data_IF_104662979713
#
_entry.id   IF_104662979713
#
_cell.length_a   1.000
_cell.length_b   1.000
_cell.length_c   1.000
_cell.angle_alpha   90.00
_cell.angle_beta   90.00
_cell.angle_gamma   90.00
#
_symmetry.space_group_name_H-M   'P 1'
#
loop_
_entity.id
_entity.type
_entity.pdbx_description
1 polymer ?
#
# COMPACT_ATOMS: atom_id res chain seq x y z
N UNK A 1 -8.38 3.63 -7.23
CA UNK A 1 -8.59 3.85 -5.90
C UNK A 1 -8.51 2.40 -4.98
N UNK A 2 -7.96 2.75 -3.93
CA UNK A 2 -7.50 0.77 -2.98
C UNK A 2 -8.70 1.16 -1.66
N UNK A 3 -9.15 -0.25 -1.85
CA UNK A 3 -10.18 -0.89 -0.84
C UNK A 3 -9.71 -1.95 -0.27
N UNK A 4 -9.94 -1.46 1.37
CA UNK A 4 -9.33 -3.15 2.02
C UNK A 4 -10.75 -3.35 2.55
N UNK A 5 -10.95 -4.30 3.61
CA UNK A 5 -11.91 -5.05 4.15
C UNK A 5 -11.50 -3.91 5.61
N UNK A 6 -12.53 -3.57 6.55
CA UNK A 6 -12.44 -2.83 7.91
C UNK A 6 -11.69 -3.78 8.90
N UNK A 7 -11.26 -4.95 8.97
CA UNK A 7 -10.57 -6.00 9.94
C UNK A 7 -9.09 -5.74 9.48
N UNK A 8 -8.96 -5.60 7.94
CA UNK A 8 -7.48 -5.06 7.91
C UNK A 8 -6.86 -3.58 8.55
N UNK A 9 -7.89 -3.16 8.88
CA UNK A 9 -6.76 -1.57 8.86
C UNK A 9 -5.68 -1.48 10.13
N UNK A 10 -6.13 -1.98 11.24
CA UNK A 10 -4.81 -2.54 12.20
C UNK A 10 -3.25 -3.44 11.93
N UNK A 11 -3.71 -3.94 10.57
CA UNK A 11 -2.65 -4.67 10.32
C UNK A 11 -1.80 -4.21 9.10
N UNK A 12 -2.39 -3.15 8.46
CA UNK A 12 -1.83 -2.37 7.28
C UNK A 12 -1.42 -1.05 7.84
N UNK A 13 -2.23 -0.31 9.24
CA UNK A 13 -1.55 0.83 9.59
C UNK A 13 -1.55 2.02 8.64
N UNK A 14 -2.30 1.96 7.59
CA UNK A 14 -2.12 3.15 6.56
C UNK A 14 -1.66 4.19 7.40
N UNK A 15 -0.97 5.19 7.03
CA UNK A 15 -0.85 7.16 7.42
C UNK A 15 -1.17 7.34 6.29
N UNK A 16 -2.39 8.73 6.68
CA UNK A 16 -2.13 9.78 5.54
C UNK A 16 -1.24 10.40 5.49
N UNK A 17 -0.72 11.23 3.90
CA UNK A 17 0.47 11.58 3.74
C UNK A 17 1.88 10.83 3.78
N UNK A 18 1.83 9.40 4.04
CA UNK A 18 3.01 9.01 3.75
C UNK A 18 3.11 7.96 2.05
N UNK A 19 4.42 7.87 1.56
CA UNK A 19 4.26 6.97 0.63
C UNK A 19 4.76 5.40 0.97
N UNK A 20 4.07 4.97 -0.40
CA UNK A 20 3.77 2.99 -0.02
C UNK A 20 4.16 2.66 -1.46
N UNK A 21 4.86 1.81 -1.32
CA UNK A 21 5.49 0.35 -2.74
C UNK A 21 4.34 -0.05 -2.73
N UNK A 22 3.40 -0.29 -3.64
CA UNK A 22 2.10 -1.56 -3.77
C UNK A 22 2.20 -2.41 -5.31
N UNK A 23 2.12 -3.45 -4.35
CA UNK A 23 2.32 -4.85 -5.90
C UNK A 23 1.40 -5.74 -5.60
N UNK A 24 1.03 -6.02 -6.87
CA UNK A 24 0.02 -7.56 -6.69
C UNK A 24 -0.35 -7.79 -7.70
N UNK A 25 -1.76 -8.52 -7.88
CA UNK A 25 -1.78 -9.34 -9.21
C UNK A 25 -2.96 -8.65 -9.68
N UNK A 26 -2.95 -8.83 -11.01
CA UNK A 26 -4.33 -8.37 -11.76
C UNK A 26 -5.86 -8.56 -11.30
N UNK A 27 -6.02 -10.05 -10.80
CA UNK A 27 -7.52 -9.96 -10.32
C UNK A 27 -7.79 -9.81 -9.66
N UNK A 28 -6.84 -8.77 -8.62
CA UNK A 28 -7.80 -7.69 -7.50
C UNK A 28 -7.96 -6.51 -8.19
N UNK A 29 -8.05 -6.48 -9.22
CA UNK A 29 -8.89 -4.88 -10.10
C UNK A 29 -10.53 -5.35 -9.89
N UNK A 30 -11.08 -4.36 -9.64
CA UNK A 30 -12.30 -4.75 -9.72
C UNK A 30 -13.13 -3.33 -10.31
N UNK A 31 -14.20 -3.57 -11.19
CA UNK A 31 -14.45 -2.55 -12.27
C UNK A 31 -14.46 -2.29 -13.07
N UNK A 32 -15.44 -1.60 -13.84
CA UNK A 32 -14.69 -1.27 -15.35
C UNK A 32 -14.04 0.25 -15.55
N UNK A 33 -13.64 0.44 -17.05
CA UNK A 33 -12.71 1.73 -16.89
C UNK A 33 -14.11 2.72 -16.82
N UNK A 34 -13.37 3.76 -16.85
CA UNK A 34 -12.75 4.27 -16.07
C UNK A 34 -12.34 4.19 -14.66
N UNK A 35 -13.41 3.53 -13.94
CA UNK A 35 -13.55 3.52 -12.76
C UNK A 35 -13.24 2.17 -11.81
N UNK A 36 -11.51 2.08 -12.44
CA UNK A 36 -11.16 0.70 -11.60
C UNK A 36 -10.41 1.14 -10.17
N UNK A 37 -10.99 0.32 -9.13
CA UNK A 37 -10.50 -0.06 -8.24
C UNK A 37 -9.40 -0.98 -7.77
N UNK A 38 -8.38 -1.36 -6.80
CA UNK A 38 -7.72 -2.32 -6.02
C UNK A 38 -8.18 -2.46 -4.90
N UNK A 39 -8.77 -3.76 -4.84
CA UNK A 39 -8.66 -4.62 -3.36
C UNK A 39 -7.32 -4.82 -3.19
N UNK A 40 -7.44 -4.39 -2.07
CA UNK A 40 -6.32 -4.96 -0.98
C UNK A 40 -6.28 -6.30 0.00
N UNK A 41 -5.83 -7.64 -1.25
CA UNK A 41 -5.94 -8.66 -0.89
C UNK A 41 -4.89 -9.26 0.24
N UNK A 42 -4.84 -10.44 0.47
CA UNK A 42 -3.81 -11.71 1.17
C UNK A 42 -2.69 -11.51 0.00
N UNK A 43 -2.58 -10.94 -1.22
CA UNK A 43 -1.71 -11.52 -2.34
C UNK A 43 -1.40 -10.04 -3.09
N UNK A 44 -2.11 -9.08 -2.33
CA UNK A 44 -1.08 -7.61 -2.21
C UNK A 44 -0.55 -7.18 -1.28
N UNK A 45 0.86 -6.79 -1.50
CA UNK A 45 2.02 -6.37 -0.92
C UNK A 45 1.63 -4.71 -0.90
N UNK A 46 1.88 -4.36 0.52
CA UNK A 46 1.67 -2.79 0.71
C UNK A 46 3.40 -2.50 1.94
N UNK A 47 4.10 -1.66 1.44
CA UNK A 47 5.23 -1.17 2.28
C UNK A 47 5.22 0.16 2.30
N UNK A 48 5.92 0.69 3.37
CA UNK A 48 6.19 1.81 3.46
C UNK A 48 7.42 2.41 2.98
N UNK A 49 6.92 3.46 2.10
CA UNK A 49 8.61 3.71 1.53
C UNK A 49 9.19 4.92 2.21
N UNK A 50 10.14 5.29 2.79
CA UNK A 50 10.58 6.38 3.79
C UNK A 50 10.48 7.78 2.52
N UNK A 51 10.53 8.88 3.13
CA UNK A 51 10.48 10.08 2.69
C UNK A 51 11.89 10.00 2.46
N UNK A 52 12.77 11.24 1.19
CA UNK A 52 13.71 11.59 1.19
C UNK A 52 15.17 12.18 2.41
N UNK A 53 14.47 12.41 3.73
CA UNK A 53 14.63 12.80 4.88
C UNK A 53 14.84 11.28 5.93
N UNK A 54 13.82 10.60 5.93
CA UNK A 54 13.84 9.69 6.86
C UNK A 54 14.88 8.23 6.60
N UNK A 55 15.14 8.32 4.73
CA UNK A 55 16.23 7.93 4.65
C UNK A 55 17.56 7.99 4.60
N UNK A 56 17.78 8.99 5.56
CA UNK A 56 19.45 9.37 6.38
C UNK A 56 19.34 8.48 7.68
N UNK A 57 17.81 7.72 8.00
CA UNK A 57 17.70 7.18 9.50
C UNK A 57 18.12 5.80 9.33
N UNK A 58 19.05 5.33 10.65
CA UNK A 58 20.14 4.19 10.49
C UNK A 58 19.05 2.77 9.67
N UNK A 59 17.87 2.79 10.33
CA UNK A 59 16.67 2.07 10.34
C UNK A 59 16.21 1.96 8.73
N UNK A 60 16.55 3.01 8.06
CA UNK A 60 15.88 3.20 6.55
C UNK A 60 16.99 3.02 5.68
N UNK A 61 18.46 2.98 6.37
CA UNK A 61 19.62 3.25 4.72
C UNK A 61 19.59 1.94 4.28
N UNK A 62 19.37 0.82 4.40
CA UNK A 62 19.33 -0.34 3.89
C UNK A 62 18.35 -1.14 3.39
N UNK A 63 17.21 -0.40 3.33
CA UNK A 63 15.96 -0.57 3.09
C UNK A 63 15.87 -0.96 1.54
#
# INVERSE_FOLDING_TARGET
KFISHIKCREALKLKEGAHYLVWGVSSDLWGEKPKISYIIGKDTWVELWPEAEECQDEENQKQ
#
